data_IF_602832255956
#
_entry.id   IF_602832255956
#
_cell.length_a   1.000
_cell.length_b   1.000
_cell.length_c   1.000
_cell.angle_alpha   90.00
_cell.angle_beta   90.00
_cell.angle_gamma   90.00
#
_symmetry.space_group_name_H-M   'P 1'
#
loop_
_entity.id
_entity.type
_entity.pdbx_description
1 polymer ?
#
# COMPACT_ATOMS: atom_id res chain seq x y z
N UNK A 1 76.77 -27.01 -24.85
CA UNK A 1 77.15 -27.77 -23.82
C UNK A 1 75.92 -27.85 -22.78
N UNK A 2 75.56 -29.39 -22.64
CA UNK A 2 73.98 -29.95 -21.97
C UNK A 2 72.89 -29.24 -22.17
N UNK A 3 71.89 -30.25 -23.09
CA UNK A 3 70.97 -31.03 -23.07
C UNK A 3 70.53 -31.19 -21.65
N UNK A 4 68.82 -31.53 -21.34
CA UNK A 4 67.89 -31.97 -21.76
C UNK A 4 67.09 -32.29 -21.04
N UNK A 5 65.43 -32.07 -20.89
CA UNK A 5 64.16 -33.08 -20.56
C UNK A 5 63.46 -32.75 -19.25
N UNK A 6 62.42 -32.65 -19.93
CA UNK A 6 60.93 -32.76 -19.07
C UNK A 6 59.81 -31.90 -18.96
N UNK A 7 59.23 -32.27 -20.57
CA UNK A 7 57.90 -32.80 -20.13
C UNK A 7 57.23 -32.53 -19.32
N UNK A 8 55.58 -31.97 -18.87
CA UNK A 8 54.48 -31.82 -19.77
C UNK A 8 53.29 -31.44 -18.63
N UNK A 9 52.15 -30.85 -19.21
CA UNK A 9 51.05 -30.08 -18.16
C UNK A 9 50.85 -29.75 -16.68
N UNK A 10 50.47 -28.34 -16.33
CA UNK A 10 49.07 -28.24 -16.81
C UNK A 10 49.09 -26.97 -16.45
N UNK A 11 48.42 -25.96 -17.29
CA UNK A 11 47.19 -24.79 -17.44
C UNK A 11 46.73 -24.54 -16.56
N UNK A 12 46.96 -24.04 -14.75
CA UNK A 12 45.35 -23.56 -14.32
C UNK A 12 45.02 -22.31 -15.24
N UNK A 13 44.34 -22.15 -16.16
CA UNK A 13 43.74 -21.10 -16.21
C UNK A 13 42.59 -20.84 -15.41
N UNK A 14 42.70 -20.29 -14.44
CA UNK A 14 41.06 -19.94 -13.65
C UNK A 14 40.19 -18.41 -14.51
N UNK A 15 39.77 -19.21 -15.52
CA UNK A 15 38.66 -18.14 -15.65
C UNK A 15 37.66 -18.50 -15.08
N UNK A 16 37.80 -17.23 -13.93
CA UNK A 16 36.33 -17.58 -13.01
C UNK A 16 35.34 -16.66 -14.10
N UNK A 17 34.68 -17.52 -14.75
CA UNK A 17 32.78 -17.17 -14.97
C UNK A 17 32.12 -16.65 -14.02
N UNK A 18 32.18 -15.47 -13.47
CA UNK A 18 30.88 -14.88 -12.76
C UNK A 18 29.64 -15.03 -13.20
N UNK A 19 29.21 -16.80 -13.70
CA UNK A 19 28.11 -16.87 -13.73
C UNK A 19 27.50 -17.07 -12.35
N UNK A 20 27.30 -15.70 -11.71
CA UNK A 20 26.21 -15.81 -10.71
C UNK A 20 24.55 -15.87 -11.57
N UNK A 21 24.40 -16.61 -11.77
CA UNK A 21 22.62 -16.93 -11.53
C UNK A 21 22.57 -16.10 -10.45
N UNK A 22 21.44 -14.74 -10.78
CA UNK A 22 20.35 -14.19 -9.72
C UNK A 22 19.33 -15.00 -9.80
N UNK A 23 19.86 -16.71 -8.61
CA UNK A 23 18.53 -17.22 -8.54
C UNK A 23 17.57 -15.63 -7.92
N UNK A 24 16.42 -16.06 -8.58
CA UNK A 24 14.87 -15.63 -8.23
C UNK A 24 14.75 -16.07 -6.62
N UNK A 25 14.79 -15.50 -5.42
CA UNK A 25 14.92 -15.25 -4.02
C UNK A 25 13.08 -15.39 -4.35
N UNK A 26 12.10 -16.19 -4.39
CA UNK A 26 10.96 -15.81 -4.20
C UNK A 26 10.59 -15.84 -3.01
N UNK A 27 10.78 -14.40 -2.62
CA UNK A 27 10.55 -13.30 -1.34
C UNK A 27 8.92 -13.24 -1.52
N UNK A 28 8.22 -14.33 -1.50
CA UNK A 28 6.99 -14.67 -1.43
C UNK A 28 6.46 -15.14 -0.08
N UNK A 29 7.06 -14.58 0.69
CA UNK A 29 6.85 -14.70 2.37
C UNK A 29 6.88 -13.67 3.43
N UNK A 30 6.80 -12.22 3.15
CA UNK A 30 6.63 -11.04 4.27
C UNK A 30 5.50 -11.54 4.11
N UNK A 31 5.06 -12.76 5.11
CA UNK A 31 4.16 -13.10 5.98
C UNK A 31 4.55 -11.98 7.29
N UNK A 32 3.28 -11.51 7.36
CA UNK A 32 3.49 -11.11 9.43
C UNK A 32 3.14 -12.32 10.00
N UNK A 33 4.31 -12.31 10.11
CA UNK A 33 4.86 -13.39 11.02
C UNK A 33 5.56 -12.60 12.50
N UNK A 34 4.03 -12.57 13.38
CA UNK A 34 4.42 -12.39 14.75
C UNK A 34 5.85 -11.58 15.06
N UNK A 35 5.47 -10.52 15.50
CA UNK A 35 7.06 -9.98 16.48
C UNK A 35 8.02 -10.50 17.57
N UNK A 36 8.35 -11.53 16.76
CA UNK A 36 8.72 -12.83 17.45
C UNK A 36 10.26 -12.73 16.75
N UNK A 37 10.85 -11.64 17.72
CA UNK A 37 12.04 -11.00 17.85
C UNK A 37 12.42 -10.02 18.45
N UNK A 38 11.42 -9.23 19.27
CA UNK A 38 11.71 -8.16 19.58
C UNK A 38 11.74 -8.63 21.35
N UNK A 39 13.41 -8.44 22.08
CA UNK A 39 13.49 -8.49 22.97
C UNK A 39 12.16 -8.03 24.19
N UNK A 40 11.49 -8.40 24.76
CA UNK A 40 10.48 -7.38 25.64
C UNK A 40 10.87 -7.26 27.09
N UNK A 41 12.69 -7.71 27.58
CA UNK A 41 13.21 -7.32 28.49
C UNK A 41 13.40 -5.20 28.08
N UNK A 42 13.33 -4.73 27.51
CA UNK A 42 13.55 -3.36 27.10
C UNK A 42 12.42 -2.65 26.52
N UNK A 43 11.39 -3.35 27.11
CA UNK A 43 10.15 -2.48 27.41
C UNK A 43 9.82 -1.79 28.33
N UNK A 44 9.30 -0.18 28.33
CA UNK A 44 9.09 0.57 29.86
C UNK A 44 8.14 0.35 29.87
N UNK A 45 7.21 -0.07 31.43
CA UNK A 45 6.18 0.47 32.20
C UNK A 45 4.60 1.54 31.08
N UNK A 46 5.62 2.37 30.25
CA UNK A 46 4.52 3.28 29.63
C UNK A 46 4.75 2.61 28.03
N UNK A 47 5.45 1.80 27.91
CA UNK A 47 5.24 1.09 26.20
C UNK A 47 3.67 -0.13 27.05
N UNK A 48 3.65 -0.58 27.16
CA UNK A 48 3.02 -2.06 28.32
C UNK A 48 1.32 -1.03 28.78
N UNK A 49 1.33 -0.01 29.28
CA UNK A 49 0.09 1.01 29.26
C UNK A 49 -0.22 1.05 27.89
N UNK A 50 0.59 1.92 27.21
CA UNK A 50 0.06 2.52 25.19
C UNK A 50 -0.28 0.80 25.19
N UNK A 51 0.37 0.07 25.06
CA UNK A 51 0.05 -1.43 23.79
C UNK A 51 -1.48 -1.86 24.26
N UNK A 52 -1.53 -1.73 25.62
CA UNK A 52 -3.07 -2.28 26.27
C UNK A 52 -4.37 -1.03 26.26
N UNK A 53 -3.35 0.62 25.83
CA UNK A 53 -5.04 1.10 25.62
C UNK A 53 -5.24 1.25 27.18
N UNK A 54 -4.36 1.14 28.12
CA UNK A 54 -4.40 1.13 29.50
C UNK A 54 -4.36 2.48 30.20
N UNK A 55 -5.55 3.58 29.62
CA UNK A 55 -5.92 5.27 29.77
C UNK A 55 -4.87 5.73 30.92
N UNK A 56 -5.09 4.88 32.20
CA UNK A 56 -5.58 5.65 33.65
C UNK A 56 -4.06 5.04 33.97
N UNK A 57 -3.51 4.12 33.91
CA UNK A 57 -2.04 3.56 34.10
C UNK A 57 -1.16 4.71 33.32
N UNK A 58 -1.23 4.80 32.11
CA UNK A 58 -0.71 5.81 31.26
C UNK A 58 -0.36 7.22 31.36
N UNK A 59 -1.41 7.62 32.23
CA UNK A 59 -1.69 9.02 32.86
C UNK A 59 -0.83 9.09 34.21
N UNK A 60 -0.75 7.99 35.02
CA UNK A 60 -0.22 8.20 36.42
C UNK A 60 0.86 7.73 36.12
N UNK A 61 2.11 7.14 35.12
CA UNK A 61 3.25 7.40 34.80
C UNK A 61 3.31 8.60 33.77
N UNK A 62 2.65 9.06 32.72
CA UNK A 62 3.26 10.34 33.19
C UNK A 62 3.56 11.64 34.26
N UNK A 63 2.51 11.51 35.12
CA UNK A 63 1.96 12.55 36.45
C UNK A 63 3.59 12.45 37.24
N UNK A 64 4.16 10.76 37.42
CA UNK A 64 5.28 10.07 37.57
C UNK A 64 6.92 11.07 37.09
N UNK A 65 6.39 11.87 36.44
CA UNK A 65 7.59 12.55 35.41
C UNK A 65 8.56 11.10 34.48
N UNK A 66 7.84 10.50 34.42
CA UNK A 66 8.52 9.11 32.74
C UNK A 66 8.52 10.01 31.53
N UNK A 67 9.71 9.50 31.03
CA UNK A 67 10.15 10.68 29.94
C UNK A 67 9.19 9.81 28.57
N UNK A 68 8.02 10.28 28.32
CA UNK A 68 7.20 9.91 27.35
C UNK A 68 7.96 9.71 25.70
N UNK A 69 9.03 10.22 25.72
CA UNK A 69 9.81 9.96 24.32
C UNK A 69 11.15 8.52 24.75
N UNK A 70 10.61 7.92 25.45
CA UNK A 70 11.40 6.61 25.98
C UNK A 70 11.50 5.83 24.15
N UNK A 71 12.51 5.24 24.25
CA UNK A 71 12.64 4.30 23.23
C UNK A 71 13.02 2.92 23.46
N UNK A 72 12.75 1.88 22.93
CA UNK A 72 13.05 0.80 23.21
C UNK A 72 14.50 0.60 22.20
N UNK A 73 15.17 -0.65 22.10
CA UNK A 73 16.28 -1.08 21.17
C UNK A 73 16.02 -0.68 19.64
N UNK A 74 14.95 -1.02 19.26
CA UNK A 74 14.26 -1.21 18.06
C UNK A 74 13.66 0.06 18.00
N UNK A 75 13.75 1.40 18.48
CA UNK A 75 13.32 2.65 18.44
C UNK A 75 11.67 3.08 18.45
N UNK A 76 11.17 2.08 19.04
CA UNK A 76 10.06 2.00 19.30
C UNK A 76 9.46 2.57 20.41
N UNK A 77 8.73 3.87 20.18
CA UNK A 77 8.09 4.63 21.35
C UNK A 77 6.79 4.45 21.48
N UNK A 78 6.32 4.54 23.13
CA UNK A 78 5.06 4.15 23.44
C UNK A 78 4.15 4.60 21.94
N UNK A 79 3.93 5.76 21.74
CA UNK A 79 3.37 6.47 21.00
C UNK A 79 2.99 5.24 19.87
N UNK A 80 3.96 4.76 19.34
CA UNK A 80 3.84 3.44 17.93
C UNK A 80 2.92 2.18 18.59
N UNK A 81 3.37 1.96 19.88
CA UNK A 81 2.45 1.05 20.56
C UNK A 81 0.94 1.41 20.84
N UNK A 82 0.65 2.88 20.95
CA UNK A 82 -0.98 3.46 21.36
C UNK A 82 -1.69 3.31 20.22
N UNK A 83 -0.85 3.41 18.88
CA UNK A 83 -1.24 3.65 17.47
C UNK A 83 -1.90 2.46 16.83
N UNK A 84 -0.78 1.56 17.05
CA UNK A 84 -0.88 -0.12 16.29
C UNK A 84 -2.22 -0.86 16.82
N UNK A 85 -2.02 -0.43 18.34
CA UNK A 85 -3.26 -1.01 19.19
C UNK A 85 -5.09 -0.36 18.99
N UNK A 86 -4.06 0.84 18.09
CA UNK A 86 -5.63 2.10 17.67
C UNK A 86 -6.34 2.27 19.39
N UNK A 87 -5.76 2.68 20.31
CA UNK A 87 -5.91 3.62 21.55
C UNK A 87 -6.00 4.81 21.77
N UNK A 88 -6.61 5.51 20.78
CA UNK A 88 -6.94 6.80 20.22
C UNK A 88 -7.10 7.58 21.85
N UNK A 89 -7.38 7.02 22.87
CA UNK A 89 -7.16 8.08 24.20
C UNK A 89 -5.63 7.95 24.80
N UNK A 90 -5.30 7.18 24.76
CA UNK A 90 -3.64 6.85 24.65
C UNK A 90 -3.02 7.35 24.47
N UNK A 91 -3.10 7.62 22.48
CA UNK A 91 -2.75 8.59 22.07
C UNK A 91 -2.42 9.84 21.91
N UNK A 92 -3.68 10.28 22.25
CA UNK A 92 -3.84 11.89 22.82
C UNK A 92 -3.53 12.17 23.91
N UNK A 93 -2.92 11.37 24.86
CA UNK A 93 -2.43 12.09 26.39
C UNK A 93 -1.09 12.19 25.68
N UNK A 94 -0.49 11.02 25.01
CA UNK A 94 1.19 11.14 24.89
C UNK A 94 1.33 12.04 23.52
N UNK A 95 0.69 12.20 22.82
CA UNK A 95 0.99 13.68 22.04
C UNK A 95 0.70 14.76 22.64
N UNK A 96 -0.19 15.12 23.51
CA UNK A 96 -0.66 16.33 24.96
C UNK A 96 0.98 16.36 25.89
N UNK A 97 1.63 15.40 26.31
CA UNK A 97 3.04 15.21 26.78
C UNK A 97 4.07 15.50 25.86
N UNK A 98 3.78 15.92 24.55
CA UNK A 98 4.98 15.90 23.61
C UNK A 98 5.74 15.08 23.10
N UNK A 99 5.06 13.52 22.68
CA UNK A 99 5.56 12.36 21.81
C UNK A 99 6.05 13.18 20.52
N UNK A 100 7.12 12.33 19.99
CA UNK A 100 7.51 12.89 18.91
C UNK A 100 6.28 11.77 17.79
N UNK A 101 5.66 13.04 17.45
CA UNK A 101 4.49 12.14 15.98
C UNK A 101 5.07 11.59 14.93
N UNK A 102 6.55 11.97 14.55
CA UNK A 102 7.04 11.64 13.27
C UNK A 102 8.58 10.41 13.93
N UNK A 103 8.42 10.13 14.98
CA UNK A 103 9.40 9.37 15.24
C UNK A 103 9.43 7.82 14.19
N UNK A 104 10.42 7.91 14.17
CA UNK A 104 11.00 6.05 13.26
C UNK A 104 11.26 4.91 13.81
N UNK A 105 11.20 4.13 13.53
CA UNK A 105 11.54 3.34 14.52
C UNK A 105 12.34 2.38 13.30
N UNK A 106 13.64 1.35 13.67
CA UNK A 106 14.59 0.86 13.00
C UNK A 106 14.15 0.46 11.74
N UNK A 107 13.02 -0.35 11.96
CA UNK A 107 12.15 -1.08 10.48
C UNK A 107 11.88 0.30 9.70
N UNK A 108 12.07 1.39 9.95
CA UNK A 108 11.11 2.71 8.86
C UNK A 108 9.84 2.96 9.23
N UNK A 109 9.02 2.37 10.11
CA UNK A 109 7.50 1.98 10.62
C UNK A 109 7.85 3.80 11.55
N UNK A 110 6.72 4.53 11.33
CA UNK A 110 6.00 5.68 11.92
C UNK A 110 4.66 5.67 12.83
N UNK A 111 4.29 6.41 13.26
CA UNK A 111 3.04 6.36 14.74
C UNK A 111 1.48 6.36 13.67
N UNK A 112 1.79 6.90 12.71
CA UNK A 112 0.85 7.07 11.21
C UNK A 112 0.77 6.02 10.64
N UNK A 113 1.96 5.03 10.58
CA UNK A 113 1.93 3.78 9.77
C UNK A 113 1.23 2.89 10.88
N UNK A 114 1.49 2.64 12.06
CA UNK A 114 1.34 1.95 13.11
C UNK A 114 -0.48 1.90 12.80
N UNK A 115 -1.07 3.38 13.01
CA UNK A 115 -2.44 3.66 13.14
C UNK A 115 -3.11 3.05 11.97
N UNK A 116 -2.77 3.43 10.36
CA UNK A 116 -2.84 2.43 9.50
C UNK A 116 -3.24 1.32 9.48
N UNK A 117 -2.13 0.34 9.83
CA UNK A 117 -1.93 -0.62 10.08
C UNK A 117 -3.31 -1.00 11.11
N UNK A 118 -3.74 -0.45 12.17
CA UNK A 118 -4.13 -0.98 13.29
C UNK A 118 -6.21 -0.63 12.65
N UNK A 119 -6.10 0.45 11.53
CA UNK A 119 -7.21 1.01 11.18
C UNK A 119 -8.30 1.88 11.65
N UNK A 120 -7.27 2.32 12.98
CA UNK A 120 -8.06 3.83 13.97
C UNK A 120 -8.16 4.57 13.07
N UNK A 121 -9.15 5.38 12.09
CA UNK A 121 -9.79 6.59 11.28
C UNK A 121 -9.01 7.62 12.53
N UNK A 122 -9.84 7.25 13.92
CA UNK A 122 -9.37 8.50 14.61
C UNK A 122 -7.89 8.81 14.91
N UNK A 123 -7.29 7.82 15.30
CA UNK A 123 -5.81 7.77 15.72
C UNK A 123 -5.20 8.80 14.28
N UNK A 124 -5.19 8.15 13.08
CA UNK A 124 -4.74 8.75 11.91
C UNK A 124 -4.66 10.57 11.94
N UNK A 125 -6.26 10.68 11.94
CA UNK A 125 -6.87 12.37 12.03
C UNK A 125 -5.96 12.61 12.96
N UNK A 126 -6.04 12.26 14.63
CA UNK A 126 -5.67 13.07 14.98
C UNK A 126 -3.52 13.40 15.16
N UNK A 127 -3.21 12.09 14.65
CA UNK A 127 -2.05 12.58 14.34
C UNK A 127 -1.39 13.47 13.12
N UNK A 128 -2.40 13.72 12.17
CA UNK A 128 -2.06 14.40 11.35
C UNK A 128 -2.36 15.49 11.80
N UNK A 129 -3.43 15.80 12.71
CA UNK A 129 -3.20 17.36 13.61
C UNK A 129 -2.48 17.80 14.09
N UNK A 130 -2.11 16.44 14.64
CA UNK A 130 -0.12 17.07 15.41
C UNK A 130 0.81 17.04 14.67
N UNK A 131 0.92 17.05 13.51
CA UNK A 131 1.71 17.41 12.31
C UNK A 131 2.42 15.92 11.95
N UNK A 132 1.73 15.20 11.86
CA UNK A 132 2.73 14.13 11.48
C UNK A 132 2.25 14.35 9.78
N UNK A 133 3.49 13.97 8.59
CA UNK A 133 3.66 13.64 7.72
C UNK A 133 2.96 12.87 6.98
N UNK A 134 1.84 12.61 6.18
CA UNK A 134 1.44 11.26 5.47
C UNK A 134 2.31 10.97 4.92
N UNK A 135 3.62 11.17 4.13
CA UNK A 135 4.53 10.63 3.81
C UNK A 135 5.86 11.17 4.05
N UNK A 136 6.27 10.57 4.71
CA UNK A 136 7.61 10.50 5.76
C UNK A 136 8.86 11.10 4.85
N UNK A 137 9.16 9.73 4.12
CA UNK A 137 10.28 9.73 2.67
C UNK A 137 9.78 8.33 1.88
N UNK A 138 10.27 8.64 0.96
CA UNK A 138 9.47 7.67 -0.10
C UNK A 138 10.34 6.17 0.02
N UNK A 139 11.23 6.28 1.16
CA UNK A 139 11.52 4.67 1.41
C UNK A 139 11.59 4.00 2.40
N UNK A 140 10.63 4.69 3.06
CA UNK A 140 9.54 4.28 4.77
C UNK A 140 8.32 3.58 3.91
N UNK A 141 7.96 3.46 4.87
CA UNK A 141 6.55 2.11 5.04
C UNK A 141 5.56 3.54 5.09
N UNK A 142 5.03 2.98 3.63
CA UNK A 142 3.87 4.10 3.44
C UNK A 142 2.54 3.80 3.95
N UNK A 143 2.10 4.82 4.58
CA UNK A 143 1.07 4.26 5.60
C UNK A 143 -0.17 4.09 4.82
N UNK A 144 -0.57 4.64 3.56
CA UNK A 144 -1.55 4.61 2.31
C UNK A 144 -1.54 3.23 1.65
N UNK A 145 -0.56 2.82 1.76
CA UNK A 145 -0.27 1.69 1.27
C UNK A 145 -0.74 0.38 2.11
N UNK A 146 -0.47 0.32 3.40
CA UNK A 146 -0.74 -0.54 4.17
C UNK A 146 -2.36 -0.58 5.02
N UNK A 147 -3.15 0.67 4.87
CA UNK A 147 -4.52 1.27 4.86
C UNK A 147 -5.36 0.75 4.00
N UNK A 148 -4.50 0.74 2.45
CA UNK A 148 -5.26 0.02 1.23
C UNK A 148 -5.25 -1.62 1.70
N UNK A 149 -4.02 -2.09 1.69
CA UNK A 149 -3.26 -3.28 1.76
C UNK A 149 -4.19 -3.79 2.99
N UNK A 150 -4.59 -3.37 4.09
CA UNK A 150 -5.82 -3.73 4.74
C UNK A 150 -7.17 -3.89 5.01
N UNK A 151 -7.56 -3.01 4.00
CA UNK A 151 -9.07 -2.39 3.24
C UNK A 151 -9.37 -1.50 4.48
N UNK A 152 -8.86 -0.72 4.79
CA UNK A 152 -8.68 0.31 5.67
C UNK A 152 -9.49 1.54 5.05
N UNK A 153 -10.54 1.93 4.58
CA UNK A 153 -10.55 2.63 3.59
C UNK A 153 -10.81 4.14 4.23
N UNK A 154 -10.97 4.07 5.38
CA UNK A 154 -11.37 5.64 5.87
C UNK A 154 -10.07 6.45 6.27
N UNK A 155 -9.33 5.37 6.61
CA UNK A 155 -8.14 5.71 6.85
C UNK A 155 -7.07 5.96 5.28
N UNK A 156 -6.87 5.60 4.23
CA UNK A 156 -7.36 5.55 3.29
C UNK A 156 -7.27 7.10 2.83
N UNK A 157 -8.80 7.22 2.96
CA UNK A 157 -9.35 8.88 2.51
C UNK A 157 -8.95 9.79 2.97
N UNK A 158 -8.53 9.64 4.56
CA UNK A 158 -8.03 10.47 5.86
C UNK A 158 -6.87 11.09 4.60
N UNK A 159 -5.76 9.90 4.73
CA UNK A 159 -4.52 10.44 3.92
C UNK A 159 -4.53 10.85 2.27
N UNK A 160 -5.35 10.29 1.87
CA UNK A 160 -5.79 11.68 0.68
C UNK A 160 -6.13 12.73 0.45
N UNK A 161 -6.84 13.03 1.43
CA UNK A 161 -7.16 14.63 1.72
C UNK A 161 -6.01 15.28 2.45
N UNK A 162 -5.26 14.44 2.54
CA UNK A 162 -3.79 15.29 3.00
C UNK A 162 -2.73 15.28 2.23
N UNK A 163 -3.17 15.42 1.08
CA UNK A 163 -2.17 15.59 -0.06
C UNK A 163 -1.22 14.45 -0.73
N UNK A 164 -1.89 13.23 -0.08
CA UNK A 164 -0.32 12.34 -0.31
C UNK A 164 -0.79 11.90 -1.85
N UNK A 165 -0.12 11.54 -2.90
CA UNK A 165 -0.07 10.98 -4.04
C UNK A 165 -0.96 9.77 -4.03
N UNK A 166 -2.12 10.02 -4.96
CA UNK A 166 -2.95 8.71 -5.21
C UNK A 166 -2.37 7.32 -6.20
N UNK A 167 -1.15 7.97 -6.82
CA UNK A 167 -0.44 7.17 -8.06
C UNK A 167 0.73 6.58 -7.20
N UNK A 168 0.74 7.04 -6.05
CA UNK A 168 2.68 7.04 -5.82
C UNK A 168 2.91 5.49 -5.69
N UNK A 169 3.90 5.29 -6.97
CA UNK A 169 4.71 3.95 -6.64
C UNK A 169 5.57 3.39 -5.63
N UNK A 170 4.44 2.83 -4.86
CA UNK A 170 5.95 1.82 -3.98
C UNK A 170 6.91 0.92 -4.18
N UNK A 171 7.99 0.98 -4.38
CA UNK A 171 8.94 0.12 -5.12
C UNK A 171 8.56 -1.39 -5.06
N UNK A 172 8.22 -2.14 -4.14
CA UNK A 172 7.67 -3.11 -3.87
C UNK A 172 6.50 -3.48 -3.92
N UNK A 173 5.89 -2.86 -3.84
CA UNK A 173 4.01 -2.92 -3.89
C UNK A 173 3.45 -2.66 -5.00
N UNK A 174 4.01 -1.62 -5.66
CA UNK A 174 3.28 -1.02 -6.85
C UNK A 174 2.30 0.32 -6.77
N UNK A 175 1.10 0.73 -7.02
CA UNK A 175 0.51 1.66 -6.59
C UNK A 175 -0.42 1.20 -6.06
N UNK A 176 -1.20 2.30 -5.00
CA UNK A 176 -2.41 1.75 -3.73
C UNK A 176 -3.55 1.28 -4.60
N UNK A 177 -3.93 1.87 -6.05
CA UNK A 177 -4.64 0.94 -6.92
C UNK A 177 -4.07 -0.49 -7.04
N UNK A 178 -3.08 -0.75 -7.36
CA UNK A 178 -2.65 -2.04 -7.58
C UNK A 178 -2.64 -2.97 -6.29
N UNK A 179 -1.96 -2.15 -5.26
CA UNK A 179 -2.37 -3.53 -3.85
C UNK A 179 -3.88 -3.77 -4.13
N UNK A 180 -4.81 -2.40 -3.96
CA UNK A 180 -6.46 -2.90 -3.55
C UNK A 180 -6.63 -4.16 -3.93
N UNK A 181 -6.51 -4.30 -5.51
CA UNK A 181 -6.76 -5.21 -6.63
C UNK A 181 -6.22 -6.36 -6.45
N UNK A 182 -4.56 -6.60 -5.82
CA UNK A 182 -4.00 -7.72 -5.15
C UNK A 182 -4.32 -8.42 -3.81
N UNK A 183 -4.70 -7.52 -2.79
CA UNK A 183 -5.49 -7.83 -1.87
C UNK A 183 -6.58 -8.04 -1.73
N UNK A 184 -7.52 -8.00 -2.64
CA UNK A 184 -8.90 -7.96 -3.26
C UNK A 184 -9.85 -7.12 -2.36
N UNK A 185 -9.61 -6.10 -2.23
CA UNK A 185 -10.30 -4.92 -1.32
C UNK A 185 -11.18 -3.63 -2.13
N UNK A 186 -12.16 -4.41 -2.56
CA UNK A 186 -13.48 -4.08 -3.52
C UNK A 186 -13.78 -2.73 -3.43
N UNK A 187 -14.24 -2.26 -1.87
CA UNK A 187 -14.06 -0.80 -1.33
C UNK A 187 -12.98 -0.01 -1.58
N UNK A 188 -11.81 -0.22 -1.30
CA UNK A 188 -10.95 0.44 -1.59
C UNK A 188 -10.58 0.57 -3.14
N UNK A 189 -10.79 -0.58 -3.96
CA UNK A 189 -10.84 -0.29 -5.43
C UNK A 189 -11.57 0.76 -5.76
N UNK A 190 -12.97 0.46 -5.65
CA UNK A 190 -13.83 1.34 -5.74
C UNK A 190 -13.43 2.83 -6.12
N UNK A 191 -13.59 3.04 -4.11
CA UNK A 191 -13.24 4.77 -3.78
C UNK A 191 -11.90 4.93 -4.30
N UNK A 192 -10.69 4.18 -4.74
CA UNK A 192 -9.05 4.78 -5.70
C UNK A 192 -9.80 5.04 -6.76
N UNK A 193 -10.55 4.51 -7.50
CA UNK A 193 -11.21 4.67 -9.04
C UNK A 193 -11.84 6.19 -9.08
N UNK A 194 -12.96 6.03 -7.95
CA UNK A 194 -13.62 7.17 -7.58
C UNK A 194 -13.13 8.55 -7.20
N UNK A 195 -12.19 8.78 -6.72
CA UNK A 195 -11.14 9.79 -6.80
C UNK A 195 -10.19 10.22 -7.52
N UNK A 196 -10.12 9.39 -8.76
CA UNK A 196 -9.53 9.42 -10.45
C UNK A 196 -7.87 8.63 -10.22
N UNK A 197 -7.57 7.74 -9.38
CA UNK A 197 -6.36 7.00 -9.42
C UNK A 197 -6.69 6.47 -11.04
N UNK A 198 -5.50 6.59 -11.56
CA UNK A 198 -4.95 5.88 -13.16
C UNK A 198 -5.60 4.41 -12.83
N UNK A 199 -6.11 4.07 -13.36
CA UNK A 199 -6.83 2.99 -13.62
C UNK A 199 -5.73 2.05 -14.21
N UNK A 200 -4.96 1.82 -15.08
CA UNK A 200 -3.29 1.43 -15.80
C UNK A 200 -1.84 1.38 -14.92
N UNK A 201 -2.10 2.50 -14.07
CA UNK A 201 -0.49 2.38 -13.18
C UNK A 201 -0.50 1.25 -12.15
N UNK A 202 0.31 0.56 -12.14
CA UNK A 202 0.38 -1.09 -11.36
C UNK A 202 1.82 -0.84 -10.74
N UNK A 203 2.23 -1.87 -10.83
CA UNK A 203 3.32 -1.88 -10.33
C UNK A 203 4.60 -2.33 -11.62
N UNK A 204 5.39 -1.43 -12.16
CA UNK A 204 6.13 -1.79 -12.95
C UNK A 204 5.11 -1.58 -14.16
N UNK A 205 5.50 -2.92 -15.07
CA UNK A 205 4.71 -3.46 -15.92
C UNK A 205 3.62 -3.81 -15.64
N UNK A 206 3.20 -4.84 -14.78
CA UNK A 206 1.85 -5.13 -14.33
C UNK A 206 0.68 -4.14 -13.72
N UNK A 207 -0.34 -4.10 -14.34
CA UNK A 207 -1.18 -3.10 -14.31
C UNK A 207 -2.40 -3.75 -12.96
N UNK A 208 -3.06 -2.80 -12.77
CA UNK A 208 -3.76 -3.76 -11.85
C UNK A 208 -5.37 -4.81 -11.74
N UNK A 209 -5.05 -4.40 -13.06
CA UNK A 209 -6.22 -5.32 -14.19
C UNK A 209 -4.95 -6.77 -13.90
N UNK A 210 -4.39 -6.82 -14.02
CA UNK A 210 -2.92 -8.20 -14.16
C UNK A 210 -3.22 -8.79 -12.79
N UNK A 211 -2.87 -8.20 -11.32
CA UNK A 211 -3.27 -8.27 -10.01
C UNK A 211 -4.40 -8.77 -10.23
N UNK A 212 -5.37 -8.33 -10.33
CA UNK A 212 -6.92 -8.77 -10.55
C UNK A 212 -7.20 -9.97 -10.98
N UNK A 213 -6.63 -9.97 -12.25
CA UNK A 213 -7.18 -11.49 -13.07
C UNK A 213 -6.26 -12.80 -12.56
N UNK A 214 -5.05 -12.41 -11.60
CA UNK A 214 -4.24 -13.27 -10.96
C UNK A 214 -5.65 -14.00 -9.94
N UNK A 215 -6.23 -13.07 -9.35
CA UNK A 215 -7.46 -13.62 -7.98
C UNK A 215 -8.36 -13.58 -8.34
N UNK A 216 -10.00 -14.31 -7.36
CA UNK A 216 -10.96 -14.81 -7.52
C UNK A 216 -11.80 -13.91 -7.73
N UNK A 217 -11.71 -12.36 -7.38
CA UNK A 217 -13.35 -11.31 -7.60
C UNK A 217 -13.25 -10.44 -9.23
N UNK A 218 -14.49 -11.24 -10.08
CA UNK A 218 -14.54 -10.34 -10.74
C UNK A 218 -15.50 -9.06 -10.91
N UNK A 219 -15.96 -8.64 -9.30
CA UNK A 219 -16.38 -7.52 -9.10
C UNK A 219 -15.29 -7.16 -9.63
N UNK A 220 -13.69 -6.63 -8.93
CA UNK A 220 -12.80 -5.95 -9.34
C UNK A 220 -12.47 -6.18 -10.74
N UNK A 221 -12.81 -7.26 -11.51
CA UNK A 221 -12.69 -6.97 -13.12
C UNK A 221 -13.37 -5.88 -13.14
N UNK A 222 -14.81 -6.23 -13.58
CA UNK A 222 -15.99 -5.47 -13.70
C UNK A 222 -15.36 -3.54 -13.24
N UNK A 223 -15.11 -3.37 -12.39
CA UNK A 223 -15.00 -2.24 -11.64
C UNK A 223 -13.63 -1.54 -12.46
N UNK A 224 -12.45 -2.42 -12.68
CA UNK A 224 -11.48 -1.50 -13.30
C UNK A 224 -12.08 -1.28 -15.12
N UNK A 225 -12.69 -2.94 -15.67
CA UNK A 225 -12.79 -2.27 -16.84
C UNK A 225 -14.14 -0.90 -17.21
N UNK A 226 -14.88 -1.22 -16.15
CA UNK A 226 -16.07 0.01 -16.24
C UNK A 226 -15.00 1.43 -15.85
N UNK A 227 -14.11 1.86 -15.20
CA UNK A 227 -13.03 2.87 -15.39
C UNK A 227 -12.45 2.61 -16.38
N UNK A 228 -12.47 2.10 -17.25
CA UNK A 228 -11.59 1.71 -18.41
C UNK A 228 -9.93 1.37 -18.75
N UNK A 229 -10.15 0.51 -18.01
CA UNK A 229 -8.64 -0.27 -17.83
C UNK A 229 -8.86 -0.88 -18.79
N UNK A 230 -7.23 -0.71 -19.51
CA UNK A 230 -6.86 -1.33 -20.99
C UNK A 230 -7.31 -3.18 -20.99
N UNK A 231 -7.49 -3.70 -21.51
CA UNK A 231 -7.19 -5.27 -21.60
C UNK A 231 -6.52 -5.92 -22.19
N UNK A 232 -5.72 -4.86 -22.98
CA UNK A 232 -4.61 -5.22 -24.29
C UNK A 232 -3.48 -4.89 -23.72
N UNK A 233 -3.12 -4.56 -22.43
CA UNK A 233 -1.59 -4.26 -21.96
C UNK A 233 -0.76 -5.67 -21.92
N UNK A 234 0.28 -5.77 -22.05
CA UNK A 234 1.37 -7.30 -21.63
C UNK A 234 2.26 -6.86 -20.60
N UNK A 235 2.00 -7.72 -19.78
CA UNK A 235 3.22 -7.03 -18.63
C UNK A 235 4.15 -7.79 -19.03
N UNK A 236 5.85 -7.99 -18.39
CA UNK A 236 7.13 -8.11 -18.40
C UNK A 236 7.20 -9.48 -19.08
N UNK A 237 6.34 -10.63 -19.02
CA UNK A 237 6.12 -11.87 -19.15
C UNK A 237 5.84 -11.37 -20.78
N UNK A 238 4.87 -10.74 -21.33
CA UNK A 238 4.57 -10.38 -23.09
C UNK A 238 2.44 -11.11 -22.53
N UNK A 239 1.92 -11.32 -21.03
CA UNK A 239 1.36 -11.70 -20.55
C UNK A 239 0.15 -10.56 -20.35
N UNK A 240 -1.11 -10.65 -21.19
CA UNK A 240 -2.68 -9.67 -20.45
C UNK A 240 -2.94 -10.19 -19.56
N UNK A 241 -4.04 -9.64 -18.90
CA UNK A 241 -4.81 -9.76 -18.04
C UNK A 241 -5.60 -11.23 -18.20
N UNK A 242 -6.02 -11.66 -19.58
CA UNK A 242 -6.76 -12.82 -19.94
C UNK A 242 -6.17 -14.27 -19.92
N UNK A 243 -4.50 -13.73 -20.03
CA UNK A 243 -3.33 -15.06 -19.84
C UNK A 243 -3.10 -15.36 -19.00
N UNK A 244 -3.37 -14.34 -17.32
CA UNK A 244 -3.22 -14.85 -15.91
C UNK A 244 -4.67 -15.17 -15.16
N UNK A 245 -5.35 -15.31 -15.88
CA UNK A 245 -6.77 -15.59 -15.05
C UNK A 245 -6.80 -17.21 -15.28
N UNK A 246 -7.23 -18.11 -13.81
CA UNK A 246 -7.56 -18.94 -13.82
C UNK A 246 -8.78 -19.83 -15.06
N UNK A 247 -8.54 -20.27 -15.96
CA UNK A 247 -9.41 -21.60 -16.98
C UNK A 247 -10.90 -21.46 -16.29
N UNK A 248 -11.67 -21.39 -16.57
CA UNK A 248 -13.04 -21.34 -16.40
C UNK A 248 -13.33 -20.99 -15.16
N UNK A 249 -13.04 -19.51 -14.64
CA UNK A 249 -13.46 -18.83 -13.51
C UNK A 249 -14.01 -17.82 -14.05
N UNK A 250 -15.07 -17.09 -12.93
CA UNK A 250 -15.77 -15.81 -12.94
C UNK A 250 -14.69 -14.85 -13.72
N UNK A 251 -13.07 -14.64 -13.34
CA UNK A 251 -12.63 -13.86 -13.88
C UNK A 251 -12.21 -14.08 -15.15
N UNK A 252 -11.93 -15.16 -15.99
CA UNK A 252 -11.95 -14.95 -17.09
C UNK A 252 -13.36 -15.14 -17.76
N UNK A 253 -14.26 -15.49 -17.04
CA UNK A 253 -15.61 -15.09 -18.01
C UNK A 253 -15.97 -13.50 -17.78
N UNK A 254 -15.65 -13.24 -16.93
CA UNK A 254 -15.61 -11.51 -16.95
C UNK A 254 -15.15 -10.46 -17.93
N UNK A 255 -13.48 -11.28 -18.28
CA UNK A 255 -12.45 -10.41 -18.93
C UNK A 255 -13.22 -10.74 -20.19
N UNK A 256 -13.93 -12.18 -20.78
CA UNK A 256 -13.81 -12.20 -21.63
C UNK A 256 -15.32 -11.44 -22.43
N UNK A 257 -16.14 -11.38 -21.55
CA UNK A 257 -17.43 -10.75 -21.80
C UNK A 257 -16.82 -9.26 -22.17
N UNK A 258 -15.78 -8.48 -21.94
CA UNK A 258 -15.47 -7.43 -22.09
C UNK A 258 -14.35 -7.13 -22.92
N UNK A 259 -14.27 -8.13 -24.05
CA UNK A 259 -13.10 -8.12 -25.25
C UNK A 259 -13.71 -7.60 -26.11
N UNK A 260 -14.97 -7.33 -26.63
CA UNK A 260 -15.36 -5.98 -27.19
C UNK A 260 -15.45 -4.99 -27.10
N UNK A 261 -15.69 -3.65 -28.87
CA UNK A 261 -15.25 -2.14 -28.06
C UNK A 261 -16.14 -1.72 -27.34
N UNK A 262 -15.76 -0.84 -26.25
CA UNK A 262 -17.17 -0.25 -25.54
C UNK A 262 -18.17 0.11 -25.82
N UNK A 263 -19.37 0.65 -25.42
CA UNK A 263 -20.27 1.31 -25.86
C UNK A 263 -19.87 2.49 -26.24
N UNK A 264 -20.63 3.41 -27.04
CA UNK A 264 -20.41 5.00 -27.18
C UNK A 264 -20.96 5.76 -25.93
N UNK A 265 -22.05 5.21 -25.37
CA UNK A 265 -22.09 5.79 -23.93
C UNK A 265 -20.81 5.80 -22.52
N UNK A 266 -20.09 4.52 -23.01
CA UNK A 266 -19.21 4.37 -21.72
C UNK A 266 -17.95 4.74 -22.28
N UNK A 267 -17.65 4.67 -23.55
CA UNK A 267 -16.79 5.98 -24.49
C UNK A 267 -16.88 7.44 -24.37
N UNK A 268 -17.51 8.26 -24.10
CA UNK A 268 -18.36 9.60 -23.33
C UNK A 268 -17.98 9.72 -22.11
N UNK A 269 -18.27 8.71 -21.25
CA UNK A 269 -18.08 8.76 -19.81
C UNK A 269 -16.57 8.62 -19.67
N UNK A 270 -15.86 7.94 -20.30
CA UNK A 270 -14.42 7.52 -19.64
C UNK A 270 -13.66 9.12 -20.79
N UNK A 271 -14.40 9.49 -21.83
CA UNK A 271 -13.34 10.82 -22.28
C UNK A 271 -14.10 12.40 -21.78
N UNK A 272 -15.34 12.29 -20.55
CA UNK A 272 -15.24 13.47 -19.89
C UNK A 272 -14.61 13.06 -18.51
N UNK A 273 -14.46 11.73 -18.11
CA UNK A 273 -13.64 11.94 -16.65
C UNK A 273 -12.07 12.43 -16.63
N UNK A 274 -11.55 11.57 -17.87
CA UNK A 274 -10.42 11.95 -18.24
C UNK A 274 -10.17 13.40 -18.45
N UNK A 275 -11.26 14.40 -19.07
CA UNK A 275 -10.74 15.93 -18.99
C UNK A 275 -11.14 16.87 -17.87
N UNK A 276 -11.89 16.17 -16.87
CA UNK A 276 -12.42 16.48 -15.94
C UNK A 276 -11.38 16.65 -15.01
N UNK A 277 -10.18 15.19 -15.21
CA UNK A 277 -9.17 14.66 -13.89
C UNK A 277 -9.65 14.00 -12.54
N UNK A 278 -9.31 14.04 -11.76
CA UNK A 278 -9.11 14.36 -10.10
C UNK A 278 -10.15 14.93 -9.57
N UNK A 279 -10.44 16.04 -9.94
CA UNK A 279 -11.82 16.79 -9.43
C UNK A 279 -12.85 16.54 -9.92
N UNK A 280 -13.18 15.75 -11.00
CA UNK A 280 -14.10 14.80 -11.50
C UNK A 280 -15.78 14.96 -10.71
N UNK A 281 -15.36 14.34 -9.51
CA UNK A 281 -16.53 14.08 -8.70
C UNK A 281 -17.08 15.80 -8.06
N UNK A 282 -16.34 16.37 -8.01
CA UNK A 282 -16.83 17.71 -7.80
C UNK A 282 -17.23 18.65 -8.70
N UNK A 283 -16.31 18.56 -9.89
CA UNK A 283 -17.02 19.48 -11.16
C UNK A 283 -18.11 18.72 -11.84
N UNK A 284 -18.61 17.45 -12.17
CA UNK A 284 -19.89 17.24 -12.53
C UNK A 284 -20.67 17.59 -12.17
N UNK A 285 -21.29 18.02 -11.10
CA UNK A 285 -22.16 18.43 -10.81
C UNK A 285 -22.16 20.31 -10.54
N UNK A 286 -21.49 20.40 -11.51
CA UNK A 286 -21.18 21.82 -11.98
C UNK A 286 -21.69 22.20 -13.49
N UNK A 287 -21.89 21.05 -14.22
CA UNK A 287 -22.11 20.97 -15.57
C UNK A 287 -23.35 21.05 -15.50
N UNK A 288 -24.38 21.33 -15.03
CA UNK A 288 -25.92 21.20 -15.02
C UNK A 288 -26.13 20.37 -15.46
N UNK A 289 -25.90 19.01 -15.93
CA UNK A 289 -26.80 17.79 -16.38
C UNK A 289 -27.78 16.92 -16.08
N UNK A 290 -28.47 17.03 -16.97
CA UNK A 290 -29.67 15.95 -16.08
C UNK A 290 -29.65 14.53 -15.63
N UNK A 291 -29.85 15.19 -13.99
CA UNK A 291 -29.79 13.86 -13.35
C UNK A 291 -29.13 12.41 -13.20
N UNK A 292 -29.78 11.72 -14.66
CA UNK A 292 -29.67 10.62 -15.01
C UNK A 292 -27.98 10.40 -15.75
N UNK A 293 -27.68 11.86 -16.31
CA UNK A 293 -26.37 11.97 -16.94
C UNK A 293 -25.17 12.32 -16.03
N UNK A 294 -25.82 12.70 -15.06
CA UNK A 294 -25.02 12.91 -13.83
C UNK A 294 -24.54 11.79 -12.43
N UNK A 295 -25.45 11.23 -12.64
CA UNK A 295 -25.12 9.53 -11.92
C UNK A 295 -24.43 8.67 -12.66
N UNK A 296 -24.81 8.75 -14.29
CA UNK A 296 -24.31 7.80 -15.15
C UNK A 296 -22.54 8.29 -15.10
N UNK A 297 -22.45 9.51 -15.15
CA UNK A 297 -20.76 9.92 -15.26
C UNK A 297 -19.53 9.71 -13.57
N UNK A 298 -20.64 9.49 -12.56
CA UNK A 298 -20.44 9.17 -11.16
C UNK A 298 -20.37 7.61 -10.67
N UNK A 299 -20.40 6.91 -11.70
CA UNK A 299 -21.01 5.77 -11.36
C UNK A 299 -22.10 5.24 -10.21
N UNK A 300 -22.86 5.94 -10.31
CA UNK A 300 -24.22 5.97 -9.51
C UNK A 300 -25.48 5.53 -10.30
#
# INVERSE_FOLDING_TARGET
MLNLIGETKQKYEVQATISSVWKEISFGDYICHSIQGDCWADRSPLHEAASQGRLLSLKNLLAQGVNVNLVTINRVSSLHEACLGGHMACTKVLLEHGASVNGVTVHGVTPLFNACSSGSAACVQLLLEYGAKPQLADHLASPLHEAVKRGHRECMEILLDNDVNIDQEAPLHGTPLYVACTYQRTDCVRKLLELGANVDLGKWSDTPLHAAARQSSAEVIHLLTDYGASLKYRNSQGKCALDLATPQSSVEQALLLRDGPPSLAQLCRLCIRKCLGRSCHRSIYQLCLPELLEKFLLYR
#
